data_IF_273006031059
#
_entry.id   IF_273006031059
#
_cell.length_a   1.000
_cell.length_b   1.000
_cell.length_c   1.000
_cell.angle_alpha   90.00
_cell.angle_beta   90.00
_cell.angle_gamma   90.00
#
_symmetry.space_group_name_H-M   'P 1'
#
loop_
_entity.id
_entity.type
_entity.pdbx_description
1 polymer ?
#
# COMPACT_ATOMS: atom_id res chain seq x y z
N UNK A 1 8.91 -7.56 12.29
CA UNK A 1 8.39 -7.06 11.20
C UNK A 1 7.38 -7.43 10.73
N UNK A 2 7.48 -8.73 9.90
CA UNK A 2 6.31 -9.83 8.80
C UNK A 2 5.87 -10.38 10.21
N UNK A 3 5.42 -10.58 11.53
CA UNK A 3 4.71 -11.56 12.56
C UNK A 3 3.70 -10.16 12.65
N UNK A 4 3.85 -8.82 12.74
CA UNK A 4 3.18 -8.11 12.57
C UNK A 4 2.45 -7.77 11.75
N UNK A 5 2.73 -7.69 10.58
CA UNK A 5 2.31 -7.45 9.53
C UNK A 5 1.41 -8.98 9.08
N UNK A 6 1.48 -10.02 9.18
CA UNK A 6 0.65 -11.27 9.44
C UNK A 6 -0.25 -10.99 10.39
N UNK A 7 -0.17 -10.73 11.37
CA UNK A 7 -1.42 -10.58 13.12
C UNK A 7 -2.12 -9.06 12.16
N UNK A 8 -1.19 -8.12 11.72
CA UNK A 8 -2.86 -7.09 11.62
C UNK A 8 -3.42 -7.72 9.86
N UNK A 9 -3.03 -8.67 9.00
CA UNK A 9 -3.56 -9.35 7.87
C UNK A 9 -4.97 -9.77 8.38
N UNK A 10 -4.28 -11.04 9.70
CA UNK A 10 -5.32 -11.73 10.16
C UNK A 10 -6.18 -11.41 11.12
N UNK A 11 -6.32 -10.72 12.22
CA UNK A 11 -6.61 -9.81 12.94
C UNK A 11 -7.62 -8.21 12.37
N UNK A 12 -7.60 -8.28 11.06
CA UNK A 12 -7.81 -7.39 10.28
C UNK A 12 -7.54 -6.23 11.03
N UNK A 13 -6.73 -5.84 11.23
CA UNK A 13 -5.96 -4.37 11.88
C UNK A 13 -5.52 -3.42 11.40
N UNK A 14 -6.13 -2.14 11.17
CA UNK A 14 -5.56 -1.39 10.67
C UNK A 14 -3.63 -0.91 10.95
N UNK A 15 -3.22 -1.35 9.85
CA UNK A 15 -1.92 -1.05 10.20
C UNK A 15 -0.65 -0.01 9.16
N UNK A 16 -0.23 0.82 9.54
CA UNK A 16 0.59 1.79 8.82
C UNK A 16 2.28 1.76 8.91
N UNK A 17 2.90 1.40 8.15
CA UNK A 17 4.45 2.13 8.54
C UNK A 17 5.43 2.22 7.19
N UNK A 18 5.53 2.86 7.47
CA UNK A 18 6.85 3.90 6.62
C UNK A 18 7.96 3.07 6.50
N UNK A 19 8.43 2.56 5.29
CA UNK A 19 9.82 1.68 5.39
C UNK A 19 10.76 2.57 4.55
N UNK A 20 11.87 3.05 4.91
CA UNK A 20 12.89 3.71 4.56
C UNK A 20 13.87 2.94 4.18
N UNK A 21 13.93 2.39 2.44
CA UNK A 21 14.95 1.29 1.58
C UNK A 21 16.03 1.83 1.57
N UNK A 22 17.49 0.90 1.82
CA UNK A 22 18.88 1.15 1.76
C UNK A 22 19.10 0.32 1.26
N UNK A 23 20.64 0.26 0.91
CA UNK A 23 21.64 -0.95 0.76
C UNK A 23 21.16 -2.44 1.49
N UNK A 24 21.00 -3.21 1.28
CA UNK A 24 20.97 -4.32 2.51
C UNK A 24 22.16 -5.41 2.11
N UNK A 25 22.58 -6.74 2.63
CA UNK A 25 21.44 -6.91 3.41
C UNK A 25 21.62 -6.66 5.05
N UNK A 26 19.92 -6.67 5.46
CA UNK A 26 20.31 -6.52 6.83
C UNK A 26 20.25 -4.92 6.95
N UNK A 27 21.76 -4.47 8.53
CA UNK A 27 21.66 -3.36 8.48
C UNK A 27 22.17 -2.46 7.17
N UNK A 28 23.46 -3.80 6.17
CA UNK A 28 23.59 -2.86 5.35
C UNK A 28 24.53 -1.69 4.82
N UNK A 29 24.18 -0.39 4.26
CA UNK A 29 24.78 0.57 4.43
C UNK A 29 23.94 1.77 4.75
N UNK A 30 23.40 1.94 5.64
CA UNK A 30 22.44 3.17 6.60
C UNK A 30 22.70 4.28 5.79
N UNK A 31 23.58 4.82 5.56
CA UNK A 31 23.84 6.07 5.02
C UNK A 31 23.85 6.35 3.65
N UNK A 32 22.95 5.23 2.39
CA UNK A 32 22.91 5.05 1.59
C UNK A 32 21.80 5.09 1.12
N UNK A 33 21.18 5.22 -0.33
CA UNK A 33 20.31 5.00 -1.20
C UNK A 33 20.04 3.63 -1.60
N UNK A 34 19.54 2.95 -1.86
CA UNK A 34 18.71 2.09 -2.80
C UNK A 34 16.99 1.71 -2.77
N UNK A 35 16.76 1.38 -3.74
CA UNK A 35 15.30 0.26 -3.48
C UNK A 35 15.52 -0.53 -3.47
N UNK A 36 16.06 -1.68 -2.37
CA UNK A 36 16.28 -2.91 -2.41
C UNK A 36 15.28 -3.56 -1.81
N UNK A 37 14.24 -2.79 -1.61
CA UNK A 37 13.49 -3.60 -0.55
C UNK A 37 11.43 -3.88 -1.11
N UNK A 38 11.18 -4.07 -2.40
CA UNK A 38 10.51 -3.38 -3.33
C UNK A 38 9.65 -5.38 -2.88
N UNK A 39 10.72 -6.73 -3.09
CA UNK A 39 9.92 -7.45 -2.87
C UNK A 39 9.46 -7.60 -0.90
N UNK A 40 10.20 -7.48 -0.80
CA UNK A 40 10.54 -7.40 0.80
C UNK A 40 8.99 -6.57 1.17
N UNK A 41 8.60 -5.23 0.84
CA UNK A 41 7.65 -4.87 1.24
C UNK A 41 5.95 -5.82 0.24
N UNK A 42 6.26 -6.19 -0.72
CA UNK A 42 4.94 -6.58 -1.50
C UNK A 42 4.92 -8.26 -0.77
N UNK A 43 6.02 -8.89 -0.75
CA UNK A 43 5.99 -10.23 -0.11
C UNK A 43 5.76 -10.26 1.70
N UNK A 44 5.43 -8.96 2.69
CA UNK A 44 5.45 -9.07 3.43
C UNK A 44 4.72 -9.64 4.00
N UNK A 45 4.98 -10.53 5.78
CA UNK A 45 3.98 -11.27 5.92
C UNK A 45 3.95 -12.86 5.56
N UNK A 46 2.78 -14.04 6.29
CA UNK A 46 2.47 -15.37 6.60
C UNK A 46 1.12 -14.98 5.98
N UNK A 47 1.28 -15.81 4.50
CA UNK A 47 0.07 -16.20 4.02
C UNK A 47 -0.60 -15.11 3.48
N UNK A 48 -1.59 -15.33 2.43
CA UNK A 48 -2.28 -14.00 1.44
C UNK A 48 -3.30 -13.29 1.87
N UNK A 49 -3.66 -12.05 2.20
CA UNK A 49 -4.43 -10.61 2.88
C UNK A 49 -3.94 -9.60 2.10
N UNK A 50 -5.05 -8.58 2.27
CA UNK A 50 -5.03 -7.40 1.78
C UNK A 50 -4.20 -6.65 2.11
N UNK A 51 -3.22 -5.61 1.24
CA UNK A 51 -2.22 -5.05 1.73
C UNK A 51 -2.37 -3.69 1.11
N UNK A 52 -1.78 -2.55 1.35
CA UNK A 52 -1.35 -1.32 0.35
C UNK A 52 -0.27 -0.96 0.05
N UNK A 53 0.73 -1.15 -1.08
CA UNK A 53 2.11 -0.93 -0.86
C UNK A 53 1.98 0.40 -1.94
N UNK A 54 2.76 1.59 -1.44
CA UNK A 54 2.62 2.98 -2.66
C UNK A 54 4.18 3.47 -2.41
N UNK A 55 4.87 3.94 -3.17
CA UNK A 55 5.88 4.77 -3.58
C UNK A 55 5.75 6.21 -4.13
N UNK A 56 6.27 6.87 -3.10
CA UNK A 56 6.26 8.53 -3.34
C UNK A 56 7.39 8.85 -4.17
N UNK A 57 7.34 9.52 -5.45
CA UNK A 57 8.74 10.18 -6.19
C UNK A 57 8.89 11.81 -5.80
N UNK A 58 8.52 12.26 -4.52
CA UNK A 58 8.55 13.65 -3.92
C UNK A 58 8.40 13.67 -2.66
N UNK A 59 8.48 14.41 -2.14
CA UNK A 59 8.26 15.21 -0.62
C UNK A 59 6.72 15.69 -0.44
N UNK A 60 5.73 16.53 -1.82
CA UNK A 60 4.39 16.52 -1.44
C UNK A 60 4.16 15.22 -1.78
N UNK A 61 4.14 14.25 -2.71
CA UNK A 61 4.00 12.97 -2.50
C UNK A 61 3.55 12.29 -1.63
N UNK A 62 4.80 12.26 -0.66
CA UNK A 62 4.82 11.53 0.36
C UNK A 62 3.91 12.21 1.46
N UNK A 63 3.51 13.48 1.31
CA UNK A 63 2.63 13.92 2.12
C UNK A 63 1.02 13.81 1.71
N UNK A 64 0.80 13.97 0.87
CA UNK A 64 -0.37 13.44 0.27
C UNK A 64 -0.91 11.64 0.41
N UNK A 65 0.21 10.93 0.00
CA UNK A 65 0.09 9.76 0.15
C UNK A 65 0.25 9.35 1.41
N UNK A 66 0.54 9.40 2.37
CA UNK A 66 0.84 9.01 3.96
C UNK A 66 -0.51 9.04 4.38
N UNK A 67 -1.09 10.36 4.47
CA UNK A 67 -2.47 10.81 5.00
C UNK A 67 -3.51 9.67 4.14
N UNK A 68 -3.94 9.53 2.29
CA UNK A 68 -4.23 8.62 1.88
C UNK A 68 -4.12 7.14 2.24
N UNK A 69 -2.88 7.03 2.62
CA UNK A 69 -2.93 5.23 2.88
C UNK A 69 -3.18 5.25 4.14
N UNK A 70 -3.15 6.35 5.38
CA UNK A 70 -3.70 5.98 6.72
C UNK A 70 -5.36 6.14 6.77
N UNK A 71 -5.80 6.75 5.74
CA UNK A 71 -7.63 6.84 5.33
C UNK A 71 -7.72 5.00 5.02
N UNK A 72 -7.23 4.53 3.77
CA UNK A 72 -7.05 3.53 2.96
C UNK A 72 -6.86 2.68 4.11
N UNK A 73 -5.97 2.22 5.04
CA UNK A 73 -5.70 0.91 6.08
C UNK A 73 -6.62 1.13 7.06
N UNK A 74 -7.57 1.78 7.81
CA UNK A 74 -8.30 2.25 8.45
C UNK A 74 -9.75 2.28 7.91
N UNK A 75 -10.17 2.20 6.66
CA UNK A 75 -11.13 2.10 5.77
C UNK A 75 -11.66 0.65 5.28
N UNK A 76 -9.99 -0.15 4.98
CA UNK A 76 -10.26 -1.54 4.76
C UNK A 76 -9.76 -2.47 5.87
N UNK A 77 -9.66 -1.80 6.62
CA UNK A 77 -8.55 -2.54 8.50
C UNK A 77 -7.85 -3.70 7.68
N UNK A 78 -6.89 -3.32 7.21
CA UNK A 78 -5.87 -3.50 5.52
C UNK A 78 -4.43 -3.37 6.93
N UNK A 79 -3.12 -3.86 6.30
CA UNK A 79 -1.99 -3.53 6.21
C UNK A 79 -1.55 -2.34 4.85
N UNK A 80 -0.71 -1.49 5.54
CA UNK A 80 -0.23 -0.67 4.55
C UNK A 80 1.43 0.04 4.86
N UNK A 81 2.04 -0.11 3.55
CA UNK A 81 3.32 0.63 3.49
C UNK A 81 3.54 1.12 2.69
N UNK A 82 4.27 2.83 3.20
CA UNK A 82 4.97 3.86 2.35
C UNK A 82 6.04 3.31 1.92
N UNK A 83 6.30 2.81 0.86
CA UNK A 83 7.79 2.37 0.87
C UNK A 83 8.62 3.51 0.04
N UNK A 84 9.81 4.04 0.59
CA UNK A 84 10.35 5.34 0.30
C UNK A 84 11.69 4.91 0.36
N UNK A 85 12.77 5.78 0.02
CA UNK A 85 13.93 5.35 0.39
C UNK A 85 14.94 6.61 1.05
N UNK A 86 16.67 6.00 1.44
CA UNK A 86 16.72 7.09 2.29
C UNK A 86 16.93 8.58 1.46
N UNK A 87 17.16 8.59 0.28
CA UNK A 87 17.39 9.73 -0.74
C UNK A 87 16.13 10.58 -0.10
N UNK A 88 15.01 9.76 -0.76
CA UNK A 88 13.35 10.82 -0.33
C UNK A 88 13.64 11.39 1.45
N UNK A 89 13.42 10.19 2.22
CA UNK A 89 13.40 10.71 3.53
C UNK A 89 14.37 11.66 3.96
N UNK A 90 15.35 11.83 3.62
CA UNK A 90 16.02 13.11 4.15
C UNK A 90 16.32 14.13 3.48
N UNK A 91 15.72 13.78 1.97
CA UNK A 91 15.52 15.33 1.10
C UNK A 91 14.43 16.50 1.93
N UNK A 92 15.00 17.65 1.83
CA UNK A 92 14.04 18.90 2.25
C UNK A 92 13.76 19.81 1.26
N UNK A 93 12.45 20.06 0.75
CA UNK A 93 12.42 21.19 -0.12
C UNK A 93 11.39 22.01 0.54
N UNK A 94 11.03 23.16 -0.31
CA UNK A 94 10.26 24.34 0.08
C UNK A 94 9.06 24.14 -0.73
N UNK A 95 7.73 23.75 -0.48
CA UNK A 95 6.60 23.33 -1.13
C UNK A 95 5.01 23.77 -0.39
N UNK A 96 4.15 24.37 -1.26
CA UNK A 96 3.07 24.31 -0.55
C UNK A 96 2.14 23.15 -0.21
N UNK A 97 1.62 22.52 0.87
CA UNK A 97 0.95 21.80 1.12
C UNK A 97 -0.32 22.26 1.48
N UNK A 98 -1.65 21.21 0.86
CA UNK A 98 -2.55 21.51 1.25
C UNK A 98 -2.96 20.18 1.88
N UNK A 99 -3.37 20.55 3.59
CA UNK A 99 -3.67 19.65 4.12
C UNK A 99 -5.34 19.50 4.26
N UNK A 100 -6.02 20.67 3.42
CA UNK A 100 -7.41 20.22 3.74
C UNK A 100 -8.10 19.58 2.31
N UNK A 101 -6.86 18.71 1.51
CA UNK A 101 -6.91 18.03 0.57
C UNK A 101 -7.09 16.15 0.85
N UNK A 102 -6.44 16.42 1.89
CA UNK A 102 -6.48 15.07 3.09
C UNK A 102 -7.78 14.71 3.32
N UNK A 103 -8.17 13.37 2.90
CA UNK A 103 -9.82 12.94 3.07
C UNK A 103 -9.15 11.67 4.37
N UNK A 104 -9.92 12.18 5.74
CA UNK A 104 -9.53 11.36 6.60
C UNK A 104 -10.89 10.35 6.91
N UNK A 105 -10.50 9.05 7.19
CA UNK A 105 -11.37 8.28 6.75
C UNK A 105 -11.98 7.84 8.31
N UNK A 106 -13.28 7.40 7.99
CA UNK A 106 -14.20 7.27 9.22
C UNK A 106 -14.51 5.90 9.09
N UNK A 107 -14.24 4.74 10.30
CA UNK A 107 -13.97 3.35 9.93
C UNK A 107 -15.39 3.51 10.06
N UNK A 108 -15.99 2.00 9.75
CA UNK A 108 -17.76 1.92 9.72
C UNK A 108 -17.93 1.32 10.96
N UNK A 109 -18.24 2.29 11.76
CA UNK A 109 -18.67 1.99 13.46
C UNK A 109 -19.48 0.91 13.59
N UNK A 110 -19.72 0.26 14.77
CA UNK A 110 -20.80 -0.38 14.98
C UNK A 110 -22.01 0.23 15.01
N UNK A 111 -23.13 -0.05 14.92
CA UNK A 111 -24.75 0.71 14.96
C UNK A 111 -25.49 -0.26 16.17
N UNK A 112 -25.22 -0.91 16.70
CA UNK A 112 -26.00 -1.37 17.45
C UNK A 112 -26.48 -2.97 17.13
N UNK A 113 -26.59 -3.95 17.92
CA UNK A 113 -26.96 -5.22 17.97
C UNK A 113 -25.91 -5.89 18.54
N UNK A 114 -26.21 -7.28 18.04
CA UNK A 114 -25.01 -8.32 18.31
C UNK A 114 -24.07 -7.92 18.08
N UNK A 115 -22.45 -7.37 18.76
CA UNK A 115 -21.01 -7.33 18.36
C UNK A 115 -20.65 -8.81 17.61
N UNK A 116 -20.41 -8.79 16.22
CA UNK A 116 -18.93 -9.44 15.66
C UNK A 116 -18.17 -8.73 15.26
N UNK A 117 -17.28 -8.73 15.50
CA UNK A 117 -15.77 -8.08 14.97
C UNK A 117 -15.77 -8.35 14.13
N UNK A 118 -15.68 -9.86 13.46
CA UNK A 118 -15.32 -10.49 12.06
C UNK A 118 -16.93 -10.61 11.19
N UNK A 119 -17.99 -9.77 11.27
CA UNK A 119 -18.70 -9.75 10.55
C UNK A 119 -18.86 -10.03 9.07
N UNK A 120 -19.07 -11.01 8.78
CA UNK A 120 -19.23 -11.04 7.48
C UNK A 120 -20.18 -9.85 6.23
N UNK A 121 -19.96 -9.33 5.69
CA UNK A 121 -20.00 -8.40 5.10
C UNK A 121 -20.05 -8.06 3.56
N UNK A 122 -20.64 -7.57 2.46
CA UNK A 122 -20.88 -7.54 0.83
C UNK A 122 -19.36 -7.10 0.33
N UNK A 123 -18.67 -6.17 1.21
CA UNK A 123 -17.36 -5.75 1.03
C UNK A 123 -16.01 -5.85 1.32
N UNK A 124 -16.67 -7.17 2.45
CA UNK A 124 -15.40 -7.78 3.42
C UNK A 124 -14.99 -6.78 4.30
N UNK A 125 -15.92 -5.56 5.03
CA UNK A 125 -14.88 -4.80 6.24
C UNK A 125 -16.32 -4.71 6.97
N UNK A 126 -15.42 -5.53 8.01
CA UNK A 126 -16.45 -5.56 9.44
C UNK A 126 -16.81 -4.11 10.20
N UNK A 127 -18.01 -3.76 10.87
CA UNK A 127 -18.02 -2.61 11.45
C UNK A 127 -17.34 -2.90 12.97
N UNK A 128 -16.28 -1.76 13.04
CA UNK A 128 -15.45 -1.92 14.38
C UNK A 128 -16.35 -1.49 15.50
N UNK A 129 -16.15 -1.61 16.21
CA UNK A 129 -16.73 -1.40 17.85
C UNK A 129 -15.56 -0.92 18.89
N UNK A 130 -15.51 0.84 19.32
CA UNK A 130 -14.50 1.56 20.07
C UNK A 130 -15.18 1.24 21.51
N UNK A 131 -14.15 1.58 22.57
CA UNK A 131 -14.02 1.25 23.93
C UNK A 131 -14.52 2.78 24.38
N UNK A 132 -15.30 2.90 25.28
CA UNK A 132 -16.01 2.12 26.06
C UNK A 132 -17.20 1.35 25.72
N UNK A 133 -16.88 -0.06 25.92
CA UNK A 133 -18.31 -1.00 25.51
C UNK A 133 -18.79 -1.76 26.91
N UNK A 134 -19.80 -2.85 26.29
CA UNK A 134 -20.33 -3.44 27.82
C UNK A 134 -20.07 -4.72 26.43
N UNK A 135 -20.13 -5.08 25.26
CA UNK A 135 -19.58 -6.26 24.29
C UNK A 135 -18.37 -6.31 24.39
N UNK A 136 -18.13 -7.22 24.12
CA UNK A 136 -16.69 -8.38 24.33
C UNK A 136 -15.85 -7.88 22.62
N UNK A 137 -14.74 -6.75 22.90
CA UNK A 137 -14.04 -6.90 21.19
C UNK A 137 -12.82 -7.95 21.47
N UNK A 138 -12.74 -8.67 20.33
CA UNK A 138 -11.70 -9.83 20.21
C UNK A 138 -10.96 -9.73 19.11
N UNK A 139 -9.39 -9.62 19.30
CA UNK A 139 -8.68 -9.57 18.47
C UNK A 139 -8.14 -10.99 17.98
N UNK A 140 -7.68 -11.89 17.46
CA UNK A 140 -7.15 -13.09 16.74
C UNK A 140 -6.27 -13.17 15.73
N UNK A 141 -5.29 -14.08 16.21
CA UNK A 141 -4.17 -14.48 15.14
C UNK A 141 -4.07 -15.88 14.48
N UNK A 142 -5.38 -16.23 15.11
CA UNK A 142 -5.60 -17.57 14.48
C UNK A 142 -7.02 -17.24 13.97
N UNK A 143 -7.44 -18.19 12.88
CA UNK A 143 -8.62 -18.51 12.18
C UNK A 143 -10.09 -18.86 12.76
N UNK A 144 -10.95 -17.95 12.51
CA UNK A 144 -11.60 -17.48 14.09
C UNK A 144 -13.32 -17.28 13.21
N UNK A 145 -14.22 -17.60 13.43
CA UNK A 145 -15.41 -17.42 13.37
C UNK A 145 -15.65 -15.77 13.06
N UNK A 146 -17.13 -14.93 12.89
CA UNK A 146 -17.69 -13.85 12.85
C UNK A 146 -17.53 -13.34 14.34
N UNK A 147 -17.16 -14.11 15.83
CA UNK A 147 -17.22 -13.33 16.65
C UNK A 147 -15.95 -13.26 17.16
N UNK A 148 -14.82 -14.08 16.81
CA UNK A 148 -13.71 -13.88 16.87
C UNK A 148 -12.86 -15.05 17.32
N UNK A 149 -14.20 -16.35 17.92
CA UNK A 149 -14.05 -17.78 18.50
C UNK A 149 -12.70 -18.21 17.25
N UNK A 150 -11.97 -18.99 17.95
CA UNK A 150 -10.79 -19.44 17.14
C UNK A 150 -11.73 -20.98 16.61
N UNK A 151 -11.58 -21.04 15.40
CA UNK A 151 -12.05 -22.74 14.57
C UNK A 151 -11.27 -22.96 13.95
N UNK A 152 -11.32 -24.40 13.30
CA UNK A 152 -11.04 -25.53 13.07
C UNK A 152 -11.62 -25.99 11.93
N UNK A 153 -12.70 -25.45 11.85
CA UNK A 153 -13.73 -25.75 10.88
C UNK A 153 -13.35 -25.28 9.16
N UNK A 154 -13.71 -26.08 8.28
CA UNK A 154 -13.32 -25.77 7.09
C UNK A 154 -14.57 -24.87 6.43
N UNK A 155 -15.49 -24.87 7.05
CA UNK A 155 -16.48 -23.51 6.59
C UNK A 155 -16.69 -22.25 7.02
N UNK A 156 -15.94 -22.26 8.40
CA UNK A 156 -15.65 -20.81 8.74
C UNK A 156 -14.44 -20.41 8.19
N UNK A 157 -13.37 -21.14 7.89
CA UNK A 157 -12.07 -20.62 7.60
C UNK A 157 -12.44 -20.48 6.19
N UNK A 158 -13.23 -20.84 4.99
CA UNK A 158 -13.38 -20.95 3.91
C UNK A 158 -14.13 -18.99 3.64
N UNK A 159 -15.07 -18.88 4.40
CA UNK A 159 -16.03 -17.87 4.56
C UNK A 159 -14.91 -16.42 4.88
N UNK A 160 -14.22 -16.92 6.02
CA UNK A 160 -13.26 -15.24 6.57
C UNK A 160 -12.19 -15.38 5.24
N UNK A 161 -11.79 -16.22 4.70
CA UNK A 161 -11.07 -16.22 3.64
C UNK A 161 -11.66 -15.56 2.19
N UNK A 162 -12.81 -16.21 1.98
CA UNK A 162 -13.71 -15.47 1.05
C UNK A 162 -14.16 -14.00 1.36
N UNK A 163 -14.08 -13.95 2.66
CA UNK A 163 -14.25 -12.54 3.30
C UNK A 163 -13.02 -11.54 2.92
N UNK A 164 -11.74 -11.54 3.14
CA UNK A 164 -10.53 -11.34 2.98
C UNK A 164 -10.36 -11.06 1.50
N UNK A 165 -10.75 -11.86 0.50
CA UNK A 165 -10.73 -11.56 -0.39
C UNK A 165 -11.99 -10.65 -1.49
N UNK A 166 -13.06 -10.62 -0.62
CA UNK A 166 -13.98 -9.55 -1.20
C UNK A 166 -13.16 -8.27 -0.61
N UNK A 167 -12.91 -7.89 0.56
CA UNK A 167 -12.30 -6.75 1.08
C UNK A 167 -10.89 -6.53 0.04
N UNK A 168 -9.77 -7.50 -0.37
CA UNK A 168 -9.09 -6.87 -1.59
C UNK A 168 -9.59 -6.45 -2.23
N UNK A 169 -10.95 -6.81 -3.16
CA UNK A 169 -11.31 -6.78 -4.60
C UNK A 169 -11.91 -5.08 -4.01
N UNK A 170 -12.63 -4.80 -3.01
CA UNK A 170 -13.41 -3.41 -2.60
C UNK A 170 -12.15 -2.61 -2.89
N UNK A 171 -10.81 -3.24 -2.19
CA UNK A 171 -9.40 -2.08 -1.67
C UNK A 171 -9.05 -1.86 -3.11
N UNK A 172 -8.91 -2.62 -3.95
CA UNK A 172 -9.02 -2.20 -5.58
C UNK A 172 -9.50 -1.49 -6.32
N UNK A 173 -10.97 -1.70 -6.45
CA UNK A 173 -11.95 -0.85 -6.80
C UNK A 173 -11.81 0.57 -6.58
N UNK A 174 -11.84 0.53 -5.28
CA UNK A 174 -11.57 1.81 -5.02
C UNK A 174 -9.79 2.94 -5.12
N UNK A 175 -9.15 2.20 -5.55
CA UNK A 175 -8.06 2.62 -6.17
C UNK A 175 -7.79 3.14 -7.84
N UNK A 176 -9.11 2.25 -8.45
CA UNK A 176 -9.64 3.13 -9.89
C UNK A 176 -9.58 4.17 -9.90
N UNK A 177 -10.29 4.80 -8.90
CA UNK A 177 -10.93 6.55 -8.40
C UNK A 177 -9.55 7.07 -8.48
N UNK A 178 -8.47 6.63 -7.92
CA UNK A 178 -7.33 7.35 -7.07
C UNK A 178 -6.21 7.76 -8.16
N UNK A 179 -5.48 8.40 -8.18
CA UNK A 179 -4.33 8.90 -8.71
C UNK A 179 -2.80 7.71 -8.18
N UNK A 180 -3.26 6.67 -9.42
CA UNK A 180 -2.22 5.10 -9.39
C UNK A 180 -1.18 5.47 -9.71
N UNK A 181 -1.04 6.17 -10.58
CA UNK A 181 0.10 6.29 -12.05
C UNK A 181 -0.18 7.82 -12.19
N UNK A 182 1.75 8.26 -12.24
CA UNK A 182 2.04 9.24 -13.00
C UNK A 182 2.57 9.10 -14.18
N UNK A 183 1.81 10.12 -14.91
CA UNK A 183 2.83 10.26 -16.93
C UNK A 183 3.31 11.04 -16.69
N UNK A 184 4.70 11.17 -17.42
CA UNK A 184 5.38 12.26 -17.68
C UNK A 184 5.62 12.39 -19.42
N UNK A 185 6.23 13.63 -19.97
CA UNK A 185 6.34 13.26 -21.42
C UNK A 185 4.82 12.83 -22.39
N UNK A 186 4.93 13.48 -23.88
CA UNK A 186 4.20 12.54 -24.72
C UNK A 186 4.50 11.57 -25.67
N UNK A 187 6.39 11.56 -26.17
CA UNK A 187 6.20 11.26 -27.03
C UNK A 187 8.26 10.76 -26.57
N UNK A 188 8.46 9.92 -27.50
CA UNK A 188 9.55 8.87 -27.21
C UNK A 188 9.48 7.53 -26.56
N UNK A 189 10.50 6.97 -26.34
CA UNK A 189 10.43 5.42 -25.56
C UNK A 189 10.11 5.39 -24.16
N UNK A 190 9.25 4.51 -23.99
CA UNK A 190 8.68 4.31 -22.83
C UNK A 190 9.78 3.66 -21.52
N UNK A 191 9.67 4.87 -20.61
CA UNK A 191 10.38 4.41 -19.28
C UNK A 191 9.69 4.24 -18.02
N UNK A 192 9.72 2.99 -17.30
CA UNK A 192 9.01 2.49 -16.40
C UNK A 192 9.95 2.65 -15.54
N UNK A 193 9.45 3.50 -14.02
CA UNK A 193 10.37 4.24 -12.54
C UNK A 193 9.28 4.04 -11.87
N UNK A 194 10.25 3.96 -10.45
CA UNK A 194 8.92 4.23 -9.07
C UNK A 194 9.60 4.76 -8.41
N UNK A 195 8.99 5.54 -7.39
CA UNK A 195 9.63 6.31 -6.15
C UNK A 195 10.79 7.59 -6.62
N UNK A 196 12.07 8.07 -5.41
CA UNK A 196 12.35 9.15 -5.99
C UNK A 196 13.45 9.21 -7.15
N UNK A 197 13.40 7.66 -7.72
CA UNK A 197 14.33 7.66 -8.98
C UNK A 197 13.66 8.69 -10.26
N UNK A 198 12.35 8.25 -10.23
CA UNK A 198 11.52 9.11 -11.19
C UNK A 198 11.98 10.68 -11.42
N UNK A 199 12.43 11.32 -10.49
CA UNK A 199 13.11 12.95 -10.37
C UNK A 199 14.11 13.24 -10.95
N UNK A 200 15.15 11.93 -10.74
CA UNK A 200 16.31 11.60 -11.13
C UNK A 200 16.28 11.51 -12.56
N UNK A 201 14.77 10.33 -12.94
CA UNK A 201 15.09 10.01 -14.56
C UNK A 201 14.76 11.56 -15.50
N UNK A 202 13.39 12.14 -14.44
CA UNK A 202 13.28 13.29 -15.23
C UNK A 202 14.33 14.70 -15.55
N UNK A 203 14.63 14.45 -14.47
CA UNK A 203 16.31 15.75 -14.68
C UNK A 203 17.38 15.31 -15.41
N UNK A 204 17.43 13.94 -15.73
CA UNK A 204 18.58 13.26 -16.89
C UNK A 204 18.02 13.54 -18.11
N UNK A 205 16.54 13.15 -18.55
CA UNK A 205 16.11 13.85 -19.75
C UNK A 205 16.15 15.66 -20.36
N UNK A 206 15.92 16.14 -18.76
CA UNK A 206 15.80 17.12 -19.47
C UNK A 206 16.84 17.95 -19.56
N UNK A 207 18.36 17.57 -18.75
CA UNK A 207 19.39 17.49 -18.92
C UNK A 207 20.40 17.40 -20.14
N UNK A 208 19.69 16.03 -20.61
CA UNK A 208 20.30 15.65 -22.10
C UNK A 208 19.26 15.74 -23.70
N UNK A 209 18.51 16.53 -23.24
CA UNK A 209 17.63 16.95 -24.32
C UNK A 209 17.08 16.00 -24.89
N UNK A 210 16.39 14.77 -23.91
CA UNK A 210 16.16 13.68 -24.81
C UNK A 210 14.45 13.16 -24.30
N UNK A 211 13.52 13.02 -25.47
CA UNK A 211 11.95 12.82 -24.88
C UNK A 211 12.45 11.11 -24.71
N UNK A 212 11.30 11.23 -23.96
CA UNK A 212 10.74 10.29 -23.72
C UNK A 212 9.60 10.17 -22.87
N UNK A 213 8.87 9.30 -22.74
CA UNK A 213 7.35 8.89 -22.16
C UNK A 213 8.21 8.18 -20.75
N UNK A 214 7.58 9.01 -19.48
CA UNK A 214 8.24 8.25 -18.36
C UNK A 214 6.66 8.15 -17.27
N UNK A 215 6.35 6.70 -16.81
CA UNK A 215 5.51 6.30 -16.41
C UNK A 215 5.83 5.95 -14.89
N UNK A 216 5.44 6.18 -13.88
CA UNK A 216 5.73 6.01 -12.58
C UNK A 216 4.49 5.52 -11.70
N UNK A 217 4.48 4.10 -11.33
CA UNK A 217 3.30 3.22 -10.64
C UNK A 217 3.91 4.00 -8.99
N UNK A 218 2.21 5.03 -8.51
CA UNK A 218 2.47 5.03 -7.37
C UNK A 218 2.43 4.35 -6.19
N UNK A 219 1.06 3.38 -6.78
CA UNK A 219 0.70 2.27 -6.25
C UNK A 219 1.21 1.15 -6.43
N UNK A 220 2.19 0.23 -5.70
CA UNK A 220 2.57 -0.82 -6.09
C UNK A 220 2.18 -2.44 -5.83
N UNK A 221 0.94 -1.82 -4.48
CA UNK A 221 0.13 -3.23 -4.26
C UNK A 221 -1.22 -2.68 -3.64
N UNK A 222 -2.60 -2.75 -3.99
CA UNK A 222 -2.98 -3.70 -5.74
C UNK A 222 -2.10 -2.86 -6.89
N UNK A 223 -1.39 -3.32 -7.32
CA UNK A 223 -0.84 -3.29 -8.86
C UNK A 223 -1.98 -2.54 -9.90
N UNK A 224 -1.53 -1.20 -10.40
CA UNK A 224 -2.90 -0.63 -10.98
C UNK A 224 -2.57 -0.95 -12.61
N UNK A 225 -3.16 -2.28 -12.81
CA UNK A 225 -3.18 -2.46 -14.02
C UNK A 225 -4.00 -2.51 -15.20
N UNK A 226 -5.31 -1.77 -14.56
CA UNK A 226 -5.92 -0.84 -15.29
C UNK A 226 -5.36 0.25 -16.34
N UNK A 227 -4.30 0.84 -15.60
CA UNK A 227 -3.51 1.78 -16.03
C UNK A 227 -2.65 1.84 -17.38
N UNK A 228 -2.46 -0.07 -17.16
CA UNK A 228 -0.97 -0.17 -18.21
C UNK A 228 -1.89 -0.89 -19.46
N UNK A 229 -3.51 -1.00 -19.74
CA UNK A 229 -3.78 -1.71 -21.12
C UNK A 229 -3.06 -1.23 -21.66
N UNK A 230 -2.93 -0.01 -22.64
CA UNK A 230 -2.63 0.20 -23.99
C UNK A 230 -1.18 0.08 -24.13
N UNK A 231 -0.30 -0.24 -22.66
CA UNK A 231 1.21 0.06 -22.78
C UNK A 231 2.02 -1.87 -22.69
N UNK A 232 0.75 -2.33 -22.26
CA UNK A 232 1.12 -4.11 -21.95
C UNK A 232 2.02 -4.87 -23.54
N UNK A 233 2.10 -4.18 -24.67
CA UNK A 233 2.95 -4.89 -25.18
C UNK A 233 4.20 -3.69 -25.94
N UNK A 234 4.07 -2.76 -25.23
CA UNK A 234 5.11 -2.04 -26.02
C UNK A 234 6.53 -2.49 -24.99
N UNK A 235 8.00 -2.09 -25.94
CA UNK A 235 8.93 -2.35 -25.25
C UNK A 235 9.48 -1.00 -24.19
N UNK A 236 9.75 -1.20 -23.04
CA UNK A 236 9.85 -0.40 -22.23
C UNK A 236 11.57 -0.69 -21.39
N UNK A 237 11.92 0.47 -21.09
CA UNK A 237 13.08 0.45 -20.06
C UNK A 237 12.60 0.89 -18.75
N UNK A 238 12.90 -0.53 -17.98
CA UNK A 238 13.24 -0.26 -16.43
C UNK A 238 14.14 0.73 -16.06
N UNK A 239 13.87 1.98 -15.05
CA UNK A 239 15.08 2.70 -14.41
C UNK A 239 14.64 2.31 -12.91
N UNK A 240 15.82 1.48 -11.76
CA UNK A 240 15.45 2.22 -10.55
C UNK A 240 16.58 1.85 -9.49
N UNK A 241 16.68 1.86 -8.27
CA UNK A 241 18.09 1.70 -7.76
C UNK A 241 18.43 0.53 -6.99
N UNK A 242 18.10 -0.63 -7.44
CA UNK A 242 18.38 -1.54 -7.08
C UNK A 242 19.09 -2.72 -8.05
N UNK A 243 20.56 -3.45 -7.39
CA UNK A 243 21.83 -3.76 -7.83
C UNK A 243 20.61 -5.20 -8.78
N UNK A 244 19.89 -5.26 -8.61
CA UNK A 244 19.11 -6.56 -8.79
C UNK A 244 18.10 -6.72 -9.67
N UNK A 245 17.15 -5.90 -10.15
CA UNK A 245 16.17 -5.42 -10.31
C UNK A 245 15.08 -6.06 -9.73
N UNK A 246 14.85 -5.63 -9.22
CA UNK A 246 13.14 -5.78 -8.89
C UNK A 246 11.85 -5.70 -9.00
#
# INVERSE_FOLDING_TARGET
MEEAFSFAGMAEVPFFTVLSSRPGPGTGVPTYTEQADLRFALGQGHGDFPRVVASPGTVPEAFRLAAEMLSLVWTYQAAGILLTEKHLSESRVTSELDASSVAWAEPVAHSGGEYKRYALTDDGVSPLLFPPSSESIKWSSYEHDEAGITTELAEDIAAMHDKRDRKGAALTEHLRSAQTVNHFGEDGPLILTYGSTTMSVLEALVAGDIRARVVQPVYLEPFPVWEFGDLSDEPAVVVEQSSTGQ
#
